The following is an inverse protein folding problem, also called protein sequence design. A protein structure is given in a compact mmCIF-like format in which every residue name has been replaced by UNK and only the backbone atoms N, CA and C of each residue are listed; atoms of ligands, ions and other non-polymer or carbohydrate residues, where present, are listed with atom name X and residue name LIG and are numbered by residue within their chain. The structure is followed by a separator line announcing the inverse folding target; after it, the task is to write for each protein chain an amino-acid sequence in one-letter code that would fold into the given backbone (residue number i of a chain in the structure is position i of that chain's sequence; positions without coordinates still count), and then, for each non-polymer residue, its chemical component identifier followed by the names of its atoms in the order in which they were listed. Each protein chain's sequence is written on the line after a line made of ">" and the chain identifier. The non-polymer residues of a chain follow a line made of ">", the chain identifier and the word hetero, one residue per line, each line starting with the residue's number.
data_IF_537212145037
#
_entry.id   IF_537212145037
#
_cell.length_a   1.000
_cell.length_b   1.000
_cell.length_c   1.000
_cell.angle_alpha   90.00
_cell.angle_beta   90.00
_cell.angle_gamma   90.00
#
_symmetry.space_group_name_H-M   'P 1'
#
loop_
_entity.id
_entity.type
_entity.pdbx_description
1 polymer ?
#
# COMPACT_ATOMS: atom_id res chain seq x y z
N UNK A 1 38.23 34.83 -35.96
CA UNK A 1 37.81 35.09 -34.62
C UNK A 1 36.44 35.20 -34.34
N UNK A 2 35.73 34.50 -33.26
CA UNK A 2 34.74 35.31 -31.99
C UNK A 2 33.88 35.86 -33.18
N UNK A 3 32.33 35.23 -32.47
CA UNK A 3 31.46 34.40 -31.82
C UNK A 3 30.27 34.24 -31.73
N UNK A 4 29.70 32.91 -31.34
CA UNK A 4 28.39 32.87 -31.04
C UNK A 4 27.70 33.43 -30.37
N UNK A 5 26.34 33.51 -30.24
CA UNK A 5 25.71 34.34 -29.45
C UNK A 5 23.86 34.81 -30.31
N UNK A 6 22.95 34.33 -30.39
CA UNK A 6 22.31 33.45 -29.53
C UNK A 6 20.96 32.52 -29.64
N UNK A 7 20.92 31.34 -29.67
CA UNK A 7 19.63 30.71 -30.27
C UNK A 7 19.59 29.39 -29.26
N UNK A 8 19.17 29.85 -27.76
CA UNK A 8 18.88 28.93 -26.76
C UNK A 8 17.59 29.91 -26.39
N UNK A 9 16.68 29.79 -26.05
CA UNK A 9 15.43 30.23 -25.20
C UNK A 9 13.99 28.94 -25.46
N UNK A 10 14.58 27.91 -25.58
CA UNK A 10 13.66 26.94 -25.31
C UNK A 10 13.55 26.07 -24.72
N UNK A 11 14.02 25.51 -23.56
CA UNK A 11 13.72 24.15 -22.63
C UNK A 11 13.76 24.81 -20.95
N UNK A 12 13.02 24.11 -20.17
CA UNK A 12 12.95 24.04 -18.66
C UNK A 12 11.94 24.79 -18.45
N UNK A 13 10.66 24.38 -18.25
CA UNK A 13 9.83 24.58 -17.39
C UNK A 13 9.42 23.34 -16.93
N UNK A 14 10.44 23.26 -15.99
CA UNK A 14 10.36 22.15 -14.63
C UNK A 14 9.06 22.48 -14.25
N UNK A 15 7.86 22.44 -14.00
CA UNK A 15 6.67 22.34 -13.52
C UNK A 15 7.00 21.14 -12.35
N UNK A 16 7.42 21.65 -11.30
CA UNK A 16 7.27 20.60 -10.09
C UNK A 16 5.81 20.77 -10.00
N UNK A 17 5.41 19.82 -10.18
CA UNK A 17 3.82 19.58 -9.09
C UNK A 17 3.68 19.71 -8.30
N UNK A 18 3.14 20.63 -7.65
CA UNK A 18 2.95 21.30 -6.00
C UNK A 18 1.93 20.37 -6.22
N UNK A 19 2.14 19.54 -5.29
CA UNK A 19 1.30 18.31 -4.25
C UNK A 19 0.40 19.35 -3.03
N UNK A 20 -0.29 19.80 -3.63
CA UNK A 20 -1.45 20.47 -3.28
C UNK A 20 -2.20 19.17 -2.38
N UNK A 21 -1.92 18.49 -1.54
CA UNK A 21 -2.87 17.26 -0.52
C UNK A 21 -2.55 17.33 0.64
N UNK A 22 -2.77 19.13 0.98
CA UNK A 22 -2.89 18.92 2.54
C UNK A 22 -4.77 19.10 3.21
N UNK A 23 -5.40 17.78 3.16
CA UNK A 23 -6.36 17.73 4.29
C UNK A 23 -5.18 17.39 5.05
N UNK A 24 -4.70 17.84 5.86
CA UNK A 24 -4.73 17.24 7.48
C UNK A 24 -5.47 17.35 8.00
N UNK A 25 -6.23 15.91 7.92
CA UNK A 25 -7.11 15.80 8.99
C UNK A 25 -6.56 14.92 10.20
N UNK A 26 -6.37 16.13 11.19
CA UNK A 26 -6.19 15.91 12.69
C UNK A 26 -6.56 15.35 12.98
N UNK A 27 -6.39 14.21 14.18
CA UNK A 27 -7.18 13.47 14.87
C UNK A 27 -7.92 14.13 15.85
N UNK A 28 -7.64 15.36 16.05
CA UNK A 28 -8.69 16.13 16.82
C UNK A 28 -9.79 16.77 16.63
N UNK A 29 -10.28 16.41 14.83
CA UNK A 29 -11.76 16.33 14.84
C UNK A 29 -12.59 15.51 14.69
N UNK A 30 -12.29 14.15 14.08
CA UNK A 30 -12.82 13.34 14.11
C UNK A 30 -12.94 12.09 15.33
N UNK A 31 -13.85 11.72 15.78
CA UNK A 31 -14.16 10.24 16.48
C UNK A 31 -13.40 9.27 16.47
N UNK A 32 -13.57 8.96 15.49
CA UNK A 32 -12.16 7.87 14.98
C UNK A 32 -11.77 8.35 13.08
N UNK A 33 -10.61 8.17 13.24
CA UNK A 33 -9.39 8.39 12.37
C UNK A 33 -8.57 7.14 11.98
N UNK A 34 -8.16 6.98 10.74
CA UNK A 34 -7.52 5.77 10.21
C UNK A 34 -6.11 6.80 9.13
N UNK A 35 -4.89 6.53 8.97
CA UNK A 35 -3.91 6.55 8.00
C UNK A 35 -3.06 6.03 7.41
N UNK A 36 -3.09 5.39 6.42
CA UNK A 36 -2.25 4.55 5.80
C UNK A 36 -1.44 5.40 4.48
N UNK A 37 -0.16 5.17 4.94
CA UNK A 37 1.33 6.13 3.42
C UNK A 37 2.23 5.36 3.96
N UNK A 38 2.44 5.25 2.38
CA UNK A 38 3.96 4.45 1.99
C UNK A 38 4.41 5.72 0.39
N UNK A 39 5.71 5.99 0.90
CA UNK A 39 6.37 6.82 -0.50
C UNK A 39 8.07 5.54 -0.71
N UNK A 40 8.17 5.65 -2.09
CA UNK A 40 9.16 4.99 -2.40
C UNK A 40 10.08 5.42 -3.83
N UNK A 41 11.29 5.68 -4.03
CA UNK A 41 12.09 6.46 -4.64
C UNK A 41 13.26 5.57 -4.98
N UNK A 42 13.49 5.47 -6.61
CA UNK A 42 14.61 4.63 -6.89
C UNK A 42 15.56 5.34 -7.74
N UNK A 43 16.68 5.83 -7.41
CA UNK A 43 17.79 6.37 -8.25
C UNK A 43 19.37 5.32 -8.29
N UNK A 44 19.97 6.75 -9.10
CA UNK A 44 21.07 5.32 -9.13
C UNK A 44 20.87 4.31 -10.20
N UNK A 45 20.30 4.03 -11.15
CA UNK A 45 20.37 2.67 -11.56
C UNK A 45 21.31 2.19 -12.54
N UNK A 46 22.38 1.56 -12.20
CA UNK A 46 23.52 1.09 -12.93
C UNK A 46 22.91 1.04 -14.76
N UNK A 47 22.24 0.63 -15.42
CA UNK A 47 21.39 0.29 -16.43
C UNK A 47 20.66 1.33 -16.53
N UNK A 48 19.96 1.43 -17.72
CA UNK A 48 18.78 1.92 -18.36
C UNK A 48 17.70 0.56 -19.00
N UNK A 49 16.13 0.86 -18.24
CA UNK A 49 15.34 0.14 -18.56
C UNK A 49 14.90 -0.40 -20.20
N UNK A 50 14.75 -1.50 -20.76
CA UNK A 50 14.30 -1.64 -22.16
C UNK A 50 13.18 -1.23 -21.97
N UNK A 51 11.84 -1.63 -21.13
CA UNK A 51 10.83 -1.20 -20.73
C UNK A 51 10.33 -1.09 -19.68
N UNK A 52 9.40 0.21 -19.53
CA UNK A 52 8.84 0.14 -17.67
C UNK A 52 6.80 0.47 -18.11
N UNK A 53 6.67 -0.05 -17.08
CA UNK A 53 5.21 0.53 -16.80
C UNK A 53 5.36 0.60 -15.30
N UNK A 54 3.96 1.30 -15.50
CA UNK A 54 3.22 1.87 -13.90
C UNK A 54 1.41 1.58 -14.03
N UNK A 55 1.45 1.54 -12.74
CA UNK A 55 -0.30 0.97 -12.31
C UNK A 55 -0.79 1.96 -10.98
N UNK A 56 -1.35 3.09 -10.83
CA UNK A 56 -1.97 3.32 -9.54
C UNK A 56 -3.65 3.17 -9.39
N UNK A 57 -4.08 2.42 -8.52
CA UNK A 57 -5.46 2.01 -8.03
C UNK A 57 -5.53 2.99 -6.63
N UNK A 58 -6.54 3.33 -6.67
CA UNK A 58 -7.35 3.94 -5.59
C UNK A 58 -8.85 4.00 -5.64
N UNK A 59 -9.37 3.41 -4.44
CA UNK A 59 -10.65 3.06 -4.10
C UNK A 59 -11.24 3.38 -2.54
N UNK A 60 -12.89 3.46 -2.40
CA UNK A 60 -13.12 4.30 -1.34
C UNK A 60 -14.02 3.15 -1.22
N UNK A 61 -15.22 3.32 0.35
CA UNK A 61 -16.19 2.55 0.01
C UNK A 61 -17.08 3.53 1.32
N UNK A 62 -18.04 3.94 1.67
CA UNK A 62 -18.48 4.66 2.88
C UNK A 62 -19.64 4.20 2.88
N UNK A 63 -20.44 3.89 3.82
CA UNK A 63 -21.42 2.99 4.46
C UNK A 63 -21.83 4.63 5.64
N UNK A 64 -23.05 4.77 5.65
CA UNK A 64 -23.80 5.73 6.93
C UNK A 64 -25.53 5.44 6.80
N UNK A 65 -25.37 4.52 8.18
CA UNK A 65 -27.18 4.25 8.38
C UNK A 65 -27.95 5.37 8.42
N UNK A 66 -29.04 5.11 7.57
CA UNK A 66 -30.57 6.37 7.48
C UNK A 66 -30.97 6.79 8.95
N UNK A 67 -30.78 5.90 9.44
CA UNK A 67 -30.86 6.26 11.01
C UNK A 67 -30.15 6.45 12.38
N UNK A 68 -29.11 6.31 11.65
CA UNK A 68 -27.71 7.06 12.58
C UNK A 68 -27.41 8.38 12.30
N UNK A 69 -27.02 9.26 13.62
CA UNK A 69 -26.77 10.78 13.06
C UNK A 69 -24.90 10.57 12.33
N UNK A 70 -24.87 9.37 12.19
CA UNK A 70 -23.18 8.96 11.61
C UNK A 70 -22.77 10.13 10.47
N UNK A 71 -21.41 10.79 10.44
CA UNK A 71 -20.78 10.90 9.23
C UNK A 71 -19.51 10.39 8.95
N UNK A 72 -19.08 9.99 8.03
CA UNK A 72 -18.07 8.84 7.65
C UNK A 72 -17.47 9.60 6.00
N UNK A 73 -16.16 10.01 6.21
CA UNK A 73 -15.32 9.67 4.76
C UNK A 73 -14.31 8.89 4.52
N UNK A 74 -13.53 8.63 3.60
CA UNK A 74 -13.18 8.16 2.94
C UNK A 74 -12.12 8.47 1.95
N UNK A 75 -10.73 8.09 1.44
CA UNK A 75 -9.49 9.17 0.42
C UNK A 75 -8.89 8.31 0.21
N UNK A 76 -8.51 7.85 -1.36
CA UNK A 76 -7.47 6.93 -1.19
C UNK A 76 -6.75 7.73 -2.56
N UNK A 77 -5.45 7.69 -2.55
CA UNK A 77 -4.63 8.06 -3.55
C UNK A 77 -3.86 7.64 -3.71
N UNK A 78 -2.80 7.01 -5.54
CA UNK A 78 -1.81 6.44 -5.91
C UNK A 78 -1.56 6.97 -6.77
N UNK A 79 -0.07 7.45 -6.98
CA UNK A 79 0.93 8.10 -7.92
C UNK A 79 1.74 7.27 -8.45
N UNK A 80 2.25 6.50 -9.78
CA UNK A 80 3.66 6.00 -10.16
C UNK A 80 4.04 6.59 -11.32
N UNK A 81 5.61 6.68 -11.42
CA UNK A 81 6.47 7.06 -12.27
C UNK A 81 7.58 6.29 -12.68
N UNK A 82 7.87 6.34 -13.92
CA UNK A 82 9.43 5.56 -14.21
C UNK A 82 10.01 6.63 -15.44
N UNK A 83 11.04 6.89 -15.37
CA UNK A 83 11.99 7.44 -16.68
C UNK A 83 12.83 6.81 -16.23
N UNK A 84 13.03 6.55 -18.14
CA UNK A 84 13.80 5.79 -19.10
C UNK A 84 15.12 6.29 -18.73
N UNK A 85 15.40 7.49 -18.77
CA UNK A 85 16.78 8.11 -19.27
C UNK A 85 16.95 9.49 -18.81
N UNK A 86 17.52 10.00 -17.90
CA UNK A 86 18.37 8.87 -16.96
C UNK A 86 16.94 8.18 -16.04
N UNK A 87 17.57 7.20 -15.84
CA UNK A 87 16.67 6.07 -14.67
C UNK A 87 16.08 6.18 -13.41
N UNK A 88 14.62 6.51 -13.47
CA UNK A 88 14.56 7.04 -11.77
C UNK A 88 13.02 6.43 -11.97
N UNK A 89 12.97 5.94 -10.99
CA UNK A 89 11.44 5.35 -10.52
C UNK A 89 10.90 6.04 -9.28
N UNK A 90 9.44 6.42 -8.67
CA UNK A 90 9.15 6.84 -7.81
C UNK A 90 7.33 5.93 -7.63
N UNK A 91 7.08 6.08 -6.48
CA UNK A 91 5.64 6.31 -6.24
C UNK A 91 5.14 6.29 -5.08
N UNK A 92 3.99 6.33 -5.05
CA UNK A 92 3.09 6.61 -3.51
C UNK A 92 1.61 6.80 -3.08
N UNK A 93 1.42 6.15 -2.82
CA UNK A 93 -0.22 5.82 -1.90
C UNK A 93 -0.52 5.80 -1.02
N UNK A 94 -1.65 6.71 -0.55
CA UNK A 94 -2.22 7.41 0.56
C UNK A 94 -3.28 6.98 0.97
N UNK A 95 -3.97 6.20 1.62
CA UNK A 95 -5.46 6.20 2.35
C UNK A 95 -5.42 6.79 3.34
N UNK A 96 -6.89 7.48 4.06
CA UNK A 96 -7.30 7.73 4.93
C UNK A 96 -8.54 7.71 4.89
N UNK A 97 -9.27 7.50 6.46
CA UNK A 97 -10.71 7.33 6.61
C UNK A 97 -10.74 8.26 8.34
N UNK A 98 -12.20 8.74 7.71
CA UNK A 98 -13.05 8.80 9.47
C UNK A 98 -14.22 8.92 9.17
N UNK A 99 -14.51 9.29 10.58
CA UNK A 99 -16.11 8.98 11.18
C UNK A 99 -15.97 9.89 12.75
N UNK A 100 -17.65 10.55 12.62
CA UNK A 100 -17.94 10.74 13.63
C UNK A 100 -19.38 10.09 14.24
N UNK A 101 -19.67 10.16 15.81
CA UNK A 101 -21.21 9.69 16.12
C UNK A 101 -21.36 8.13 15.66
N UNK A 102 -22.49 7.43 15.23
CA UNK A 102 -22.22 6.51 15.33
C UNK A 102 -22.70 6.06 13.96
N UNK A 103 -22.98 4.44 13.43
CA UNK A 103 -23.55 3.50 12.62
C UNK A 103 -22.81 4.13 11.51
N UNK A 104 -21.53 3.90 11.03
CA UNK A 104 -20.51 4.74 9.70
C UNK A 104 -19.70 3.34 9.85
N UNK A 105 -19.18 3.25 8.19
CA UNK A 105 -18.33 2.56 8.00
C UNK A 105 -17.22 3.28 6.80
N UNK A 106 -15.96 3.46 6.88
CA UNK A 106 -15.50 4.16 5.74
C UNK A 106 -14.05 3.06 5.34
N UNK A 107 -13.76 2.67 4.49
CA UNK A 107 -13.19 1.96 3.87
C UNK A 107 -12.32 2.77 2.70
N UNK A 108 -10.67 2.95 2.90
CA UNK A 108 -9.96 3.42 1.87
C UNK A 108 -8.87 2.42 1.56
N UNK A 109 -8.61 2.23 -0.04
CA UNK A 109 -7.80 1.41 -0.47
C UNK A 109 -6.57 1.78 -1.78
N UNK A 110 -5.45 1.43 -1.54
CA UNK A 110 -4.45 2.63 -2.23
C UNK A 110 -3.12 1.54 -2.78
N UNK A 111 -3.01 1.42 -4.29
CA UNK A 111 -2.13 0.96 -4.32
C UNK A 111 -1.31 1.46 -5.35
N UNK A 112 -0.01 1.69 -5.66
CA UNK A 112 1.58 2.12 -6.59
C UNK A 112 2.58 0.87 -6.75
N UNK A 113 2.38 0.62 -8.22
CA UNK A 113 3.11 -0.23 -9.07
C UNK A 113 4.21 0.68 -9.40
N UNK A 114 5.15 0.30 -9.68
CA UNK A 114 6.54 0.38 -10.90
C UNK A 114 7.00 -0.55 -11.33
N UNK A 115 7.24 -0.72 -12.89
CA UNK A 115 7.37 -2.15 -13.65
C UNK A 115 8.73 -1.47 -14.14
N UNK A 116 9.65 -1.76 -14.07
CA UNK A 116 11.46 -1.76 -15.21
C UNK A 116 11.89 -3.43 -15.50
N UNK A 117 12.06 -3.19 -16.59
CA UNK A 117 12.94 -4.59 -17.19
C UNK A 117 14.10 -3.98 -17.55
N UNK A 118 15.27 -4.70 -17.45
CA UNK A 118 16.56 -4.58 -17.94
C UNK A 118 17.05 -5.81 -18.44
N UNK A 119 18.17 -5.77 -19.40
CA UNK A 119 18.64 -6.54 -19.56
C UNK A 119 20.43 -5.93 -19.59
N UNK A 120 20.01 -7.16 -18.52
CA UNK A 120 21.75 -6.94 -17.60
C UNK A 120 22.86 -7.79 -18.60
N UNK A 121 23.66 -7.21 -18.96
CA UNK A 121 24.77 -7.81 -19.57
C UNK A 121 25.52 -9.11 -18.81
N UNK A 122 26.58 -10.33 -19.81
CA UNK A 122 26.93 -10.80 -19.11
C UNK A 122 28.70 -9.99 -18.20
N UNK A 123 28.81 -10.87 -16.76
CA UNK A 123 29.85 -10.49 -16.28
C UNK A 123 29.80 -8.40 -15.20
N UNK A 124 28.45 -7.75 -15.43
CA UNK A 124 28.35 -6.71 -14.75
C UNK A 124 27.32 -6.62 -13.67
N UNK A 125 27.45 -5.48 -12.81
CA UNK A 125 26.33 -5.88 -11.71
C UNK A 125 24.95 -4.96 -12.25
N UNK A 126 23.98 -5.18 -11.62
CA UNK A 126 23.11 -4.49 -12.06
C UNK A 126 22.97 -4.04 -10.19
N UNK A 127 22.68 -2.70 -10.36
CA UNK A 127 22.41 -1.68 -8.88
C UNK A 127 21.43 -0.59 -9.04
N UNK A 128 20.72 -0.35 -7.27
CA UNK A 128 19.96 0.86 -7.72
C UNK A 128 20.46 1.78 -6.11
N UNK A 129 19.88 3.11 -5.86
CA UNK A 129 19.60 3.01 -4.74
C UNK A 129 18.06 3.33 -4.17
N UNK A 130 17.52 3.38 -3.11
CA UNK A 130 16.48 3.79 -2.91
C UNK A 130 16.21 4.70 -1.73
N UNK A 131 15.04 5.05 -1.34
CA UNK A 131 14.42 6.27 -0.32
C UNK A 131 13.07 5.48 0.11
N UNK A 132 12.50 5.11 0.98
CA UNK A 132 11.37 4.98 1.35
C UNK A 132 10.92 6.08 2.82
N UNK A 133 9.15 5.98 2.81
CA UNK A 133 8.62 6.33 4.06
C UNK A 133 7.79 5.70 4.51
N UNK A 134 7.25 5.28 5.60
CA UNK A 134 5.68 4.71 5.60
C UNK A 134 5.55 5.26 6.75
N UNK A 135 4.13 5.15 7.02
CA UNK A 135 3.31 5.90 8.31
C UNK A 135 1.78 5.56 8.07
N UNK A 136 1.78 4.82 9.62
CA UNK A 136 0.54 4.02 10.19
C UNK A 136 -0.36 4.87 11.00
N UNK A 137 -1.29 5.12 10.93
CA UNK A 137 -2.13 6.13 12.52
C UNK A 137 -3.79 5.57 12.40
N UNK A 138 -3.48 5.03 13.46
CA UNK A 138 -5.18 4.71 14.22
C UNK A 138 -5.38 5.36 15.19
N UNK A 139 -7.15 5.75 15.57
CA UNK A 139 -7.02 7.04 16.72
C UNK A 139 -8.45 6.71 16.61
N UNK A 140 -9.65 6.17 17.90
CA UNK A 140 -10.52 6.41 18.38
C UNK A 140 -10.52 6.86 19.70
N UNK A 141 -11.49 7.61 19.77
CA UNK A 141 -12.62 8.10 21.08
C UNK A 141 -12.87 7.14 22.45
N UNK A 142 -13.99 6.42 21.23
CA UNK A 142 -14.67 5.60 22.53
C UNK A 142 -14.24 3.62 22.25
N UNK A 143 -13.58 3.06 22.72
CA UNK A 143 -12.68 2.26 22.58
C UNK A 143 -14.05 0.70 22.91
N UNK A 144 -15.18 1.27 23.07
CA UNK A 144 -16.61 0.11 23.20
C UNK A 144 -17.73 -0.02 21.97
N UNK A 145 -17.34 1.23 21.32
CA UNK A 145 -18.17 1.36 20.35
C UNK A 145 -17.46 1.50 18.75
N UNK A 146 -16.29 2.22 18.75
CA UNK A 146 -15.40 2.56 17.57
C UNK A 146 -13.89 1.70 17.49
N UNK A 147 -13.81 1.57 16.29
CA UNK A 147 -11.92 1.07 15.17
C UNK A 147 -11.87 1.57 14.23
N UNK A 148 -10.47 1.47 13.89
CA UNK A 148 -10.12 2.27 13.55
C UNK A 148 -8.89 0.90 13.04
N UNK A 149 -8.28 1.05 11.66
CA UNK A 149 -7.09 0.13 11.61
C UNK A 149 -6.51 0.76 10.18
N UNK A 150 -5.32 0.73 10.28
CA UNK A 150 -4.31 1.30 9.18
C UNK A 150 -3.71 0.00 8.60
N UNK A 151 -2.99 -0.21 7.64
CA UNK A 151 -2.50 -1.60 7.07
C UNK A 151 -1.77 -0.96 5.86
N UNK A 152 -0.36 -1.19 5.87
CA UNK A 152 0.59 -0.76 4.60
C UNK A 152 1.66 -1.53 4.35
N UNK A 153 1.82 -1.81 3.03
CA UNK A 153 3.04 -2.69 2.91
C UNK A 153 4.20 -1.78 1.93
N UNK A 154 5.22 -1.87 1.72
CA UNK A 154 5.99 -1.98 0.86
C UNK A 154 6.96 -2.49 0.13
N UNK A 155 7.23 -2.93 -0.99
CA UNK A 155 7.82 -4.03 -1.61
C UNK A 155 8.57 -4.24 -2.93
N UNK A 156 9.43 -4.53 -3.24
CA UNK A 156 10.19 -4.73 -4.45
C UNK A 156 10.74 -6.49 -4.37
N UNK A 157 10.71 -6.75 -5.70
CA UNK A 157 10.99 -7.94 -5.94
C UNK A 157 12.14 -7.63 -7.41
N UNK A 158 12.62 -7.96 -7.89
CA UNK A 158 13.72 -8.40 -8.79
C UNK A 158 13.61 -10.07 -9.35
N UNK A 159 13.23 -10.08 -10.30
CA UNK A 159 12.87 -11.40 -10.96
C UNK A 159 13.57 -11.75 -12.32
N UNK A 160 14.14 -12.98 -12.58
CA UNK A 160 14.48 -13.23 -13.70
C UNK A 160 13.50 -13.80 -14.81
N UNK A 161 13.29 -13.28 -16.26
CA UNK A 161 12.07 -13.47 -16.70
C UNK A 161 11.94 -14.31 -17.67
N UNK A 162 13.17 -15.16 -18.03
CA UNK A 162 13.30 -16.34 -18.27
C UNK A 162 13.15 -17.71 -17.48
N UNK A 163 13.48 -17.36 -16.20
CA UNK A 163 12.76 -18.51 -15.30
C UNK A 163 11.62 -18.24 -14.49
N UNK A 164 11.51 -17.10 -14.21
CA UNK A 164 10.12 -16.58 -13.85
C UNK A 164 10.54 -16.72 -11.68
N UNK A 165 11.89 -16.64 -11.89
CA UNK A 165 12.03 -17.03 -9.93
C UNK A 165 12.91 -15.77 -9.61
N UNK A 166 12.34 -15.58 -8.67
CA UNK A 166 12.40 -14.53 -7.60
C UNK A 166 14.02 -14.73 -7.42
N UNK A 167 14.92 -13.41 -7.95
CA UNK A 167 16.34 -12.89 -7.44
C UNK A 167 17.01 -12.79 -6.13
N UNK A 168 15.63 -11.56 -5.81
CA UNK A 168 15.99 -11.15 -4.99
C UNK A 168 15.15 -9.93 -4.29
N UNK A 169 14.58 -9.58 -3.00
CA UNK A 169 13.72 -8.67 -2.56
C UNK A 169 14.04 -7.86 -1.20
N UNK A 170 12.68 -6.77 -0.71
CA UNK A 170 12.87 -6.39 0.33
C UNK A 170 11.47 -5.92 0.54
N UNK A 171 10.71 -6.11 1.30
CA UNK A 171 9.63 -5.77 1.97
C UNK A 171 9.44 -5.09 3.41
N UNK A 172 8.82 -4.14 3.63
CA UNK A 172 8.38 -3.36 4.67
C UNK A 172 6.50 -3.68 5.04
N UNK A 173 6.54 -3.89 6.06
CA UNK A 173 5.14 -4.33 6.51
C UNK A 173 4.59 -3.71 7.36
N UNK A 174 3.14 -3.63 7.83
CA UNK A 174 2.59 -2.83 9.35
C UNK A 174 1.52 -3.11 9.38
N UNK A 175 0.71 -3.24 10.63
CA UNK A 175 -0.91 -2.86 10.64
C UNK A 175 -0.70 -2.10 12.00
N UNK A 176 -1.53 -1.37 12.44
CA UNK A 176 -2.35 -0.50 13.24
C UNK A 176 -3.83 -0.69 13.35
N UNK A 177 -4.15 -1.13 14.76
CA UNK A 177 -5.42 -1.51 15.24
C UNK A 177 -6.01 -1.03 16.76
N UNK A 178 -6.90 0.02 16.51
CA UNK A 178 -7.49 0.65 17.46
C UNK A 178 -8.92 0.67 18.16
N UNK A 179 -10.06 -0.28 18.68
CA UNK A 179 -8.90 -1.30 19.97
C UNK A 179 -8.33 -2.59 19.64
N UNK A 180 -7.38 -3.32 19.91
CA UNK A 180 -6.76 -4.21 19.66
C UNK A 180 -5.22 -4.04 20.32
N UNK A 181 -4.27 -5.35 19.73
CA UNK A 181 -2.94 -5.62 20.05
C UNK A 181 -2.25 -6.55 19.18
N UNK A 182 -2.90 -6.49 17.37
CA UNK A 182 -2.82 -6.61 16.30
C UNK A 182 -1.63 -6.09 15.69
N UNK A 183 -0.71 -4.68 16.35
CA UNK A 183 -0.06 -4.22 16.09
C UNK A 183 1.49 -5.07 15.36
N UNK A 184 1.97 -4.52 14.00
CA UNK A 184 3.45 -4.79 13.87
C UNK A 184 3.81 -4.07 13.22
N UNK A 185 5.50 -4.11 12.88
CA UNK A 185 6.55 -2.97 11.98
C UNK A 185 7.16 -4.53 11.50
N UNK A 186 7.28 -4.67 10.38
CA UNK A 186 7.70 -6.38 9.83
C UNK A 186 8.85 -5.68 8.90
N UNK A 187 10.43 -5.81 8.53
CA UNK A 187 11.11 -5.49 7.73
C UNK A 187 11.53 -7.02 7.41
N UNK A 188 11.87 -7.41 5.92
CA UNK A 188 12.48 -8.64 5.68
C UNK A 188 13.10 -8.09 4.34
N UNK A 189 14.65 -8.55 3.81
CA UNK A 189 15.43 -8.84 2.73
C UNK A 189 16.18 -9.47 2.50
N UNK A 190 16.69 -9.56 1.28
CA UNK A 190 17.67 -10.43 0.50
C UNK A 190 19.19 -9.93 1.21
N UNK A 191 20.28 -11.01 1.00
CA UNK A 191 21.36 -10.50 1.55
C UNK A 191 21.40 -8.89 0.60
N UNK A 192 21.53 -9.30 -0.92
CA UNK A 192 21.59 -8.25 -1.96
C UNK A 192 21.24 -6.48 -1.64
N UNK A 193 20.49 -6.72 -0.80
CA UNK A 193 20.04 -5.60 -0.51
C UNK A 193 20.65 -4.44 0.94
N UNK A 194 20.86 -3.26 1.45
CA UNK A 194 21.74 -3.19 2.43
C UNK A 194 20.81 -1.95 2.74
N UNK A 195 20.49 -2.01 4.04
CA UNK A 195 19.62 -0.45 4.54
C UNK A 195 20.79 0.34 5.01
N UNK A 196 21.13 1.44 4.78
CA UNK A 196 22.36 2.81 4.95
C UNK A 196 21.70 3.21 6.65
N UNK A 197 20.45 4.04 6.35
CA UNK A 197 19.82 4.39 7.38
C UNK A 197 18.41 4.30 7.49
N UNK A 198 17.92 3.65 8.63
CA UNK A 198 16.89 2.98 9.48
C UNK A 198 16.20 4.10 10.39
N UNK A 199 15.02 4.44 10.27
CA UNK A 199 14.37 5.19 11.54
C UNK A 199 13.24 4.55 12.18
N UNK A 200 12.92 4.12 12.66
CA UNK A 200 11.80 3.42 13.27
C UNK A 200 11.29 4.17 14.48
N UNK A 201 9.97 4.26 14.74
CA UNK A 201 9.23 5.17 15.74
C UNK A 201 7.27 4.83 15.43
N UNK A 202 7.24 4.02 16.58
CA UNK A 202 5.85 3.22 16.60
C UNK A 202 5.46 3.35 18.73
N UNK A 203 3.85 3.74 18.36
CA UNK A 203 3.03 3.35 19.91
C UNK A 203 2.24 2.95 19.51
N UNK A 204 1.91 1.43 20.19
CA UNK A 204 0.73 0.66 20.09
C UNK A 204 -0.06 0.11 21.40
N UNK A 205 -0.39 1.62 21.63
CA UNK A 205 -0.96 1.17 23.20
C UNK A 205 -1.84 3.12 23.25
N UNK A 206 -2.94 2.93 24.10
CA UNK A 206 -4.09 4.02 24.14
C UNK A 206 -5.02 3.73 23.49
N UNK A 207 -5.51 5.24 23.02
CA UNK A 207 -6.34 5.64 21.97
C UNK A 207 -6.19 6.03 20.43
N UNK A 208 -4.40 6.09 20.46
CA UNK A 208 -4.13 6.15 19.35
C UNK A 208 -3.15 6.17 19.29
N UNK A 209 -2.76 5.10 18.22
CA UNK A 209 -1.56 4.41 17.53
C UNK A 209 -0.95 4.51 16.54
N UNK A 210 0.05 4.57 16.38
CA UNK A 210 0.71 5.15 15.45
C UNK A 210 2.08 3.99 14.75
N UNK A 211 2.81 3.79 13.49
CA UNK A 211 3.77 3.31 13.51
C UNK A 211 4.73 4.17 11.85
N UNK A 212 5.86 4.46 12.21
CA UNK A 212 6.29 5.28 11.57
C UNK A 212 7.46 4.52 11.06
N UNK A 213 8.31 4.83 9.47
CA UNK A 213 9.79 4.01 9.44
C UNK A 213 10.03 5.10 8.04
N UNK A 214 11.40 5.41 7.98
CA UNK A 214 12.35 5.84 7.33
C UNK A 214 13.32 5.45 6.75
N UNK A 215 13.59 5.02 5.54
CA UNK A 215 14.92 4.23 5.40
C UNK A 215 15.55 5.04 4.19
N UNK A 216 16.57 4.34 3.80
CA UNK A 216 17.30 4.57 2.92
C UNK A 216 18.99 3.39 2.56
N UNK A 217 18.66 2.96 1.39
CA UNK A 217 19.48 1.71 1.04
C UNK A 217 20.17 1.72 -0.47
N UNK A 218 20.60 0.48 -0.66
CA UNK A 218 20.99 -0.07 -2.02
C UNK A 218 20.72 -1.15 -2.17
N UNK A 219 20.98 -1.30 -3.03
CA UNK A 219 20.84 -2.70 -3.90
C UNK A 219 21.68 -2.56 -4.90
N UNK A 220 22.42 -4.28 -5.26
CA UNK A 220 23.84 -4.51 -5.71
C UNK A 220 23.74 -6.24 -5.53
N UNK A 221 23.39 -6.56 -7.20
CA UNK A 221 24.29 -7.96 -7.74
C UNK A 221 24.53 -8.18 -8.82
N UNK A 222 25.43 -8.62 -8.85
CA UNK A 222 26.71 -9.44 -10.09
C UNK A 222 25.98 -10.63 -10.68
N UNK A 223 25.95 -10.11 -12.13
CA UNK A 223 25.21 -11.74 -12.72
C UNK A 223 26.29 -12.07 -13.78
N UNK A 224 26.70 -12.97 -13.54
CA UNK A 224 27.32 -14.12 -13.97
C UNK A 224 27.41 -14.07 -15.91
N UNK A 225 26.27 -14.61 -16.41
CA UNK A 225 25.69 -14.33 -17.93
C UNK A 225 24.57 -13.27 -17.78
N UNK A 226 24.62 -13.36 -19.26
CA UNK A 226 23.54 -12.24 -19.69
C UNK A 226 22.31 -12.86 -18.94
N UNK A 227 21.35 -11.15 -19.11
CA UNK A 227 19.58 -11.94 -17.85
C UNK A 227 18.89 -10.66 -18.51
N UNK A 228 17.84 -10.85 -18.43
CA UNK A 228 16.87 -9.92 -18.70
C UNK A 228 15.69 -10.60 -17.30
N UNK A 229 15.84 -9.67 -16.29
CA UNK A 229 15.28 -8.67 -15.37
C UNK A 229 14.55 -7.57 -15.38
N UNK A 230 13.17 -8.19 -14.35
CA UNK A 230 11.99 -7.57 -14.14
C UNK A 230 12.43 -7.07 -12.00
N UNK A 231 12.28 -5.59 -12.19
CA UNK A 231 12.59 -5.03 -11.06
C UNK A 231 10.68 -4.82 -10.66
N UNK A 232 10.20 -5.27 -9.89
CA UNK A 232 8.66 -4.99 -9.41
C UNK A 232 8.77 -4.61 -7.93
N UNK A 233 8.25 -3.01 -8.35
CA UNK A 233 7.60 -2.71 -6.84
C UNK A 233 6.37 -2.41 -6.45
N UNK A 234 5.75 -2.86 -5.63
CA UNK A 234 4.40 -2.55 -5.26
C UNK A 234 4.41 -1.68 -3.66
N UNK A 235 3.40 -0.77 -3.90
CA UNK A 235 3.04 -0.21 -2.32
C UNK A 235 1.38 -0.67 -2.09
N UNK A 236 1.34 -1.04 -1.45
CA UNK A 236 -0.68 -1.41 -0.73
C UNK A 236 -0.77 -0.25 0.56
N UNK A 237 -1.79 0.44 0.53
CA UNK A 237 -2.20 1.23 1.89
C UNK A 237 -3.72 0.97 1.89
N UNK A 238 -3.60 0.48 3.52
CA UNK A 238 -5.59 0.64 3.27
C UNK A 238 -5.81 0.59 4.99
N UNK A 239 -7.02 1.59 5.03
CA UNK A 239 -7.44 1.73 6.24
C UNK A 239 -9.38 1.30 6.21
N UNK A 240 -9.78 1.13 7.78
CA UNK A 240 -10.76 1.21 8.24
C UNK A 240 -11.22 2.00 9.24
N UNK A 241 -12.26 2.29 9.51
CA UNK A 241 -12.95 3.01 10.78
C UNK A 241 -14.19 2.55 10.40
N UNK A 242 -14.84 2.62 11.52
CA UNK A 242 -16.22 2.39 11.87
C UNK A 242 -16.51 2.20 13.75
N UNK A 243 -17.93 3.01 13.60
CA UNK A 243 -18.49 2.88 14.15
C UNK A 243 -19.55 1.71 15.02
N UNK A 244 -19.68 1.16 15.78
CA UNK A 244 -20.67 0.23 16.17
C UNK A 244 -22.03 0.75 16.50
N UNK A 245 -23.53 0.50 16.65
CA UNK A 245 -24.45 0.74 17.48
C UNK A 245 -24.25 0.81 18.91
N UNK A 246 -24.41 1.33 20.12
CA UNK A 246 -24.08 1.09 21.24
C UNK A 246 -25.30 0.08 21.62
N UNK A 247 -25.20 -1.40 21.76
CA UNK A 247 -26.03 -2.13 22.16
C UNK A 247 -26.98 -1.72 23.46
N UNK A 248 -28.28 -1.10 23.10
CA UNK A 248 -29.11 -0.93 23.80
C UNK A 248 -29.97 -2.11 24.16
N UNK A 249 -29.35 -3.03 24.94
CA UNK A 249 -30.15 -4.28 25.51
C UNK A 249 -31.39 -4.18 25.62
N UNK A 250 -31.47 -5.19 24.82
CA UNK A 250 -33.02 -5.83 24.73
C UNK A 250 -33.53 -6.95 23.64
N UNK A 251 -33.23 -7.99 23.96
CA UNK A 251 -33.26 -9.43 23.47
C UNK A 251 -34.25 -9.33 22.81
N UNK A 252 -34.00 -10.65 21.43
CA UNK A 252 -35.28 -11.73 20.58
C UNK A 252 -35.25 -11.72 19.03
N UNK A 253 -34.74 -12.65 18.70
CA UNK A 253 -35.18 -13.01 17.46
C UNK A 253 -34.77 -12.29 16.05
N UNK A 254 -33.81 -12.94 15.18
CA UNK A 254 -34.42 -14.11 13.76
C UNK A 254 -33.50 -14.57 13.58
N UNK A 255 -32.93 -16.01 14.00
CA UNK A 255 -32.38 -16.39 13.32
C UNK A 255 -32.70 -17.93 12.86
N UNK A 256 -33.53 -17.37 11.65
CA UNK A 256 -34.09 -18.59 11.24
C UNK A 256 -34.01 -19.53 9.98
N UNK A 257 -33.56 -20.36 10.50
CA UNK A 257 -32.98 -21.66 9.78
C UNK A 257 -32.96 -21.59 8.00
N UNK A 258 -31.72 -21.47 7.31
CA UNK A 258 -31.79 -22.16 5.87
C UNK A 258 -30.46 -22.59 5.89
N UNK A 259 -30.44 -23.64 6.51
CA UNK A 259 -29.46 -25.10 5.93
C UNK A 259 -30.47 -25.83 4.84
N UNK A 260 -29.98 -25.18 3.07
CA UNK A 260 -30.87 -26.38 2.17
C UNK A 260 -29.43 -26.69 1.73
N UNK A 261 -29.21 -27.85 1.93
CA UNK A 261 -28.38 -28.98 1.66
C UNK A 261 -29.02 -29.64 0.25
N UNK A 262 -28.57 -29.63 -0.83
CA UNK A 262 -29.35 -30.06 -1.97
C UNK A 262 -28.07 -31.30 -1.98
N UNK A 263 -28.42 -32.31 -1.95
CA UNK A 263 -27.61 -33.67 -1.94
C UNK A 263 -27.63 -33.98 -3.23
N UNK A 264 -26.43 -34.48 -4.15
CA UNK A 264 -26.58 -34.83 -5.78
C UNK A 264 -27.28 -36.28 -5.01
N UNK A 265 -27.98 -36.76 -6.06
CA UNK A 265 -28.52 -37.59 -6.62
C UNK A 265 -28.11 -39.42 -6.65
N UNK A 266 -28.88 -40.02 -6.13
CA UNK A 266 -28.74 -41.56 -6.83
C UNK A 266 -30.53 -42.19 -7.11
N UNK A 267 -30.65 -42.19 -8.01
CA UNK A 267 -31.56 -42.89 -8.79
C UNK A 267 -31.68 -44.53 -8.02
N UNK A 268 -31.85 -45.23 -7.02
CA UNK A 268 -32.61 -46.72 -6.89
C UNK A 268 -33.73 -47.04 -8.22
N UNK A 269 -33.22 -48.23 -9.10
CA UNK A 269 -34.44 -48.54 -9.69
C UNK A 269 -34.88 -49.96 -9.05
N UNK A 270 -36.09 -49.79 -9.39
CA UNK A 270 -36.93 -50.88 -8.49
C UNK A 270 -36.90 -51.91 -9.43
N UNK A 271 -36.77 -53.84 -9.88
CA UNK A 271 -37.32 -54.32 -9.82
C UNK A 271 -39.02 -55.31 -9.69
N UNK A 272 -39.94 -54.83 -10.22
CA UNK A 272 -40.95 -55.97 -9.79
C UNK A 272 -41.18 -57.23 -10.90
N UNK A 273 -40.95 -58.45 -9.91
CA UNK A 273 -41.14 -59.43 -10.17
C UNK A 273 -43.06 -59.87 -9.63
N UNK A 274 -43.61 -60.19 -10.41
CA UNK A 274 -44.72 -60.80 -10.33
C UNK A 274 -45.66 -60.98 -11.03
#
# INVERSE_FOLDING_TARGET
>A
MKQYQGLIKHFLLLTAPFFTSCILATPSQAATFALSQGNFNFTDFSQEPSNVSTEAIANTEVFVAKKGNGTAQAEANAVASFVISPPAASNSSLSTAMGENRNYLALADSQATVVGNFDVNANTPFSFNFTGDFKLQASIENTRSESAKAGGDISFLLVDTASNSVLDFFSLKGDVVTPGDEDFVAIEKSDNVVLGTLAKDFSFSGNQEFAQASFQGSFNRFFTDAKTISLIEVKQNRVEVKAVPESSTNLTALVGVGVVGVALGRRKVQPQYS
#
